data_IF_177737228207
#
_entry.id   IF_177737228207
#
_cell.length_a   1.000
_cell.length_b   1.000
_cell.length_c   1.000
_cell.angle_alpha   90.00
_cell.angle_beta   90.00
_cell.angle_gamma   90.00
#
_symmetry.space_group_name_H-M   'P 1'
#
loop_
_entity.id
_entity.type
_entity.pdbx_description
1 polymer ?
#
# COMPACT_ATOMS: atom_id res chain seq x y z
N UNK A 1 7.01 -45.72 -30.79
CA UNK A 1 5.81 -45.37 -31.50
C UNK A 1 4.85 -44.82 -30.38
N UNK A 2 3.96 -43.92 -31.62
CA UNK A 2 3.42 -42.66 -30.65
C UNK A 2 2.76 -42.21 -29.37
N UNK A 3 2.24 -41.38 -29.04
CA UNK A 3 2.42 -39.77 -29.45
C UNK A 3 2.52 -39.06 -28.08
N UNK A 4 3.16 -37.80 -28.60
CA UNK A 4 3.13 -36.86 -28.15
C UNK A 4 1.93 -35.54 -28.27
N UNK A 5 1.47 -35.50 -26.93
CA UNK A 5 0.40 -34.39 -27.13
C UNK A 5 1.32 -33.29 -26.59
N UNK A 6 1.31 -32.57 -27.71
CA UNK A 6 2.10 -31.02 -27.64
C UNK A 6 0.67 -30.56 -26.93
N UNK A 7 0.66 -29.86 -25.69
CA UNK A 7 -0.34 -28.87 -25.60
C UNK A 7 0.31 -27.36 -25.98
N UNK A 8 -0.16 -27.19 -27.19
CA UNK A 8 0.71 -26.38 -28.04
C UNK A 8 0.03 -24.87 -27.60
N UNK A 9 0.98 -24.10 -27.10
CA UNK A 9 1.20 -22.57 -26.44
C UNK A 9 -0.16 -21.86 -26.77
N UNK A 10 -0.77 -21.71 -25.87
CA UNK A 10 -1.80 -20.29 -25.42
C UNK A 10 -1.26 -19.16 -25.36
N UNK A 11 -1.34 -18.41 -26.49
CA UNK A 11 -0.72 -17.08 -26.07
C UNK A 11 -0.43 -16.02 -25.32
N UNK A 12 0.38 -15.96 -24.47
CA UNK A 12 0.33 -15.02 -23.02
C UNK A 12 0.43 -13.31 -24.08
N UNK A 13 -1.30 -13.19 -23.73
CA UNK A 13 -1.65 -11.99 -24.58
C UNK A 13 -1.86 -11.43 -23.00
N UNK A 14 -1.42 -10.05 -23.35
CA UNK A 14 -1.65 -8.86 -22.02
C UNK A 14 -2.74 -8.65 -21.44
N UNK A 15 -4.14 -9.38 -22.45
CA UNK A 15 -5.17 -9.68 -20.95
C UNK A 15 -4.87 -10.61 -19.89
N UNK A 16 -4.66 -11.76 -19.97
CA UNK A 16 -3.99 -12.52 -19.17
C UNK A 16 -3.25 -12.26 -17.99
N UNK A 17 -2.22 -11.13 -18.31
CA UNK A 17 -1.72 -10.72 -16.94
C UNK A 17 -2.68 -9.72 -16.54
N UNK A 18 -3.05 -8.83 -17.54
CA UNK A 18 -4.27 -8.00 -16.90
C UNK A 18 -5.17 -8.29 -15.72
N UNK A 19 -5.86 -9.85 -15.66
CA UNK A 19 -6.42 -10.69 -15.20
C UNK A 19 -5.75 -11.23 -13.62
N UNK A 20 -4.30 -11.50 -13.85
CA UNK A 20 -3.60 -12.01 -12.86
C UNK A 20 -3.50 -10.84 -11.91
N UNK A 21 -3.17 -9.50 -12.18
CA UNK A 21 -2.87 -8.34 -11.51
C UNK A 21 -4.63 -7.88 -11.06
N UNK A 22 -5.30 -8.26 -11.73
CA UNK A 22 -6.67 -7.89 -11.17
C UNK A 22 -7.12 -9.01 -9.65
N UNK A 23 -6.52 -10.30 -9.86
CA UNK A 23 -6.85 -11.23 -8.65
C UNK A 23 -5.77 -10.85 -7.73
N UNK A 24 -4.72 -10.26 -7.89
CA UNK A 24 -3.92 -10.11 -6.53
C UNK A 24 -4.78 -9.04 -5.99
N UNK A 25 -5.39 -7.98 -6.74
CA UNK A 25 -5.92 -6.87 -6.09
C UNK A 25 -7.40 -7.56 -4.96
N UNK A 26 -7.99 -9.04 -6.00
CA UNK A 26 -8.70 -9.54 -5.09
C UNK A 26 -8.84 -9.44 -3.71
N UNK A 27 -7.33 -10.13 -2.90
CA UNK A 27 -7.57 -10.27 -1.59
C UNK A 27 -6.73 -8.77 -0.85
N UNK A 28 -7.78 -7.90 -0.94
CA UNK A 28 -7.32 -6.37 0.04
C UNK A 28 -7.56 -7.06 1.47
N UNK A 29 -6.25 -7.02 2.16
CA UNK A 29 -6.29 -7.56 3.64
C UNK A 29 -7.15 -7.28 4.52
N UNK A 30 -7.78 -7.89 5.44
CA UNK A 30 -9.24 -7.75 6.00
C UNK A 30 -9.31 -6.67 6.71
N UNK A 31 -7.99 -5.76 7.31
CA UNK A 31 -7.58 -5.37 8.09
C UNK A 31 -8.08 -3.31 6.97
N UNK A 32 -7.20 -3.78 5.81
CA UNK A 32 -7.66 -2.71 5.29
C UNK A 32 -9.08 -2.44 4.70
N UNK A 33 -9.90 -3.27 4.39
CA UNK A 33 -11.19 -3.38 4.37
C UNK A 33 -12.12 -2.46 5.68
N UNK A 34 -11.39 -2.98 6.81
CA UNK A 34 -11.91 -2.60 8.00
C UNK A 34 -11.58 -0.88 7.76
N UNK A 35 -10.53 -0.55 7.74
CA UNK A 35 -10.25 0.67 7.86
C UNK A 35 -11.20 1.48 6.90
N UNK A 36 -11.29 0.92 5.72
CA UNK A 36 -11.97 1.56 4.59
C UNK A 36 -13.53 1.94 5.15
N UNK A 37 -14.28 0.72 5.56
CA UNK A 37 -15.58 0.74 6.31
C UNK A 37 -15.58 1.68 7.29
N UNK A 38 -14.56 1.69 8.17
CA UNK A 38 -14.66 3.17 9.60
C UNK A 38 -13.90 4.03 8.33
N UNK A 39 -13.53 4.13 7.41
CA UNK A 39 -13.36 5.58 6.86
C UNK A 39 -14.33 5.76 6.27
N UNK A 40 -15.48 5.49 6.10
CA UNK A 40 -16.71 5.97 4.87
C UNK A 40 -17.66 5.93 5.92
N UNK A 41 -18.00 5.54 7.18
CA UNK A 41 -19.07 6.01 8.37
C UNK A 41 -18.65 7.50 8.37
N UNK A 42 -19.64 7.82 8.40
CA UNK A 42 -19.38 10.17 8.41
C UNK A 42 -20.01 9.86 10.02
N UNK A 43 -20.26 8.92 10.74
CA UNK A 43 -20.18 8.82 12.56
C UNK A 43 -19.23 8.41 13.33
N UNK A 44 -18.20 7.90 12.57
CA UNK A 44 -16.81 7.12 13.44
C UNK A 44 -15.89 8.22 13.95
N UNK A 45 -15.68 7.67 15.30
CA UNK A 45 -15.02 8.44 15.84
C UNK A 45 -13.36 8.51 15.61
N UNK A 46 -13.11 9.18 16.45
CA UNK A 46 -11.04 9.24 15.86
C UNK A 46 -10.90 7.61 16.79
N UNK A 47 -11.72 7.03 17.96
CA UNK A 47 -11.00 5.83 18.69
C UNK A 47 -11.63 4.77 17.27
N UNK A 48 -12.44 4.85 16.99
CA UNK A 48 -12.49 3.98 16.17
C UNK A 48 -11.75 3.72 15.03
N UNK A 49 -11.19 4.41 14.93
CA UNK A 49 -10.34 4.52 13.54
C UNK A 49 -9.24 4.25 14.25
N UNK A 50 -8.65 4.54 15.24
CA UNK A 50 -7.74 4.43 16.22
C UNK A 50 -7.73 2.90 16.60
N UNK A 51 -8.62 2.11 16.76
CA UNK A 51 -8.58 0.72 17.25
C UNK A 51 -8.29 -0.79 16.42
N UNK A 52 -8.81 0.12 15.13
CA UNK A 52 -8.40 -0.53 13.80
C UNK A 52 -7.36 -0.80 13.64
N UNK A 53 -6.79 0.47 13.43
CA UNK A 53 -5.37 0.57 13.20
C UNK A 53 -4.13 0.22 14.48
N UNK A 54 -4.55 -0.17 15.18
CA UNK A 54 -4.02 -0.30 16.60
C UNK A 54 -3.66 -2.02 16.33
N UNK A 55 -4.81 -2.62 15.46
CA UNK A 55 -4.37 -4.51 15.33
C UNK A 55 -3.61 -4.61 13.87
N UNK A 56 -3.01 -3.16 13.18
CA UNK A 56 -1.94 -3.40 12.36
C UNK A 56 -0.56 -2.04 12.48
N UNK A 57 0.35 -2.43 13.24
CA UNK A 57 1.75 -2.23 13.54
C UNK A 57 2.02 -1.46 12.67
N UNK A 58 1.87 -2.08 11.62
CA UNK A 58 2.87 -1.67 10.04
C UNK A 58 1.90 -0.22 9.27
N UNK A 59 0.77 -0.41 9.42
CA UNK A 59 -0.25 0.62 9.00
C UNK A 59 0.21 1.79 10.23
N UNK A 60 -0.04 1.76 11.53
CA UNK A 60 0.33 2.71 12.36
C UNK A 60 1.56 3.33 12.32
N UNK A 61 2.53 2.73 12.08
CA UNK A 61 3.68 3.50 11.98
C UNK A 61 4.00 4.60 10.53
N UNK A 62 3.24 3.94 9.24
CA UNK A 62 2.81 4.43 8.34
C UNK A 62 2.51 5.45 8.32
N UNK A 63 1.53 5.66 9.06
CA UNK A 63 0.76 6.59 9.25
C UNK A 63 1.21 8.17 10.06
N UNK A 64 1.80 7.73 11.19
CA UNK A 64 2.41 8.11 11.90
C UNK A 64 4.10 8.72 11.15
N UNK A 65 4.73 8.02 10.29
CA UNK A 65 5.63 8.84 9.20
C UNK A 65 5.40 9.44 8.06
N UNK A 66 4.10 9.23 7.75
CA UNK A 66 3.35 10.28 6.44
C UNK A 66 3.18 11.66 7.24
N UNK A 67 1.91 11.25 8.73
CA UNK A 67 2.30 12.70 9.53
C UNK A 67 3.71 13.42 9.94
N UNK A 68 4.77 12.82 10.46
CA UNK A 68 5.94 13.11 11.01
C UNK A 68 6.90 13.78 9.48
N UNK A 69 6.23 13.65 7.60
CA UNK A 69 6.96 14.04 6.87
C UNK A 69 7.19 15.38 7.06
N UNK A 70 7.86 15.92 6.37
CA UNK A 70 8.34 17.41 6.17
C UNK A 70 6.95 18.45 5.92
N UNK A 71 6.47 17.78 4.95
CA UNK A 71 4.95 18.20 4.36
C UNK A 71 4.09 18.69 5.56
N UNK A 72 4.40 18.70 7.22
CA UNK A 72 3.27 18.77 8.06
C UNK A 72 3.97 20.02 8.77
N UNK A 73 5.27 19.91 8.80
CA UNK A 73 6.29 21.26 9.62
C UNK A 73 6.17 21.18 10.58
N UNK A 74 5.97 19.71 11.44
CA UNK A 74 6.12 19.51 13.07
C UNK A 74 7.29 20.05 13.96
N UNK A 75 7.23 20.92 14.78
CA UNK A 75 7.90 20.81 15.69
C UNK A 75 8.63 19.80 16.52
N UNK A 76 7.50 19.02 17.05
CA UNK A 76 8.02 17.85 17.79
C UNK A 76 7.05 16.79 16.89
N UNK A 77 7.94 15.39 17.24
CA UNK A 77 7.98 14.48 16.83
C UNK A 77 6.42 13.70 17.55
N UNK A 78 5.81 12.85 16.29
CA UNK A 78 4.68 12.42 16.88
C UNK A 78 4.85 11.33 16.98
N UNK A 79 4.42 10.34 18.39
CA UNK A 79 4.80 9.12 18.35
C UNK A 79 3.72 8.24 18.59
N UNK A 80 2.11 9.02 18.64
CA UNK A 80 1.09 7.82 18.84
C UNK A 80 0.10 8.32 17.83
N UNK A 81 -0.64 7.55 17.63
CA UNK A 81 -2.01 8.01 16.98
C UNK A 81 -3.29 9.06 17.54
N UNK A 82 -3.79 9.10 18.38
CA UNK A 82 -4.09 9.88 19.73
C UNK A 82 -3.64 11.33 18.98
N UNK A 83 -2.27 11.35 19.63
CA UNK A 83 -1.57 12.91 18.90
C UNK A 83 -1.33 13.40 17.79
N UNK A 84 -1.37 12.37 16.76
CA UNK A 84 -1.65 12.98 15.26
C UNK A 84 -2.89 13.05 14.72
N UNK A 85 -3.89 12.61 15.48
CA UNK A 85 -5.72 12.79 15.56
C UNK A 85 -5.57 14.04 15.87
N UNK A 86 -5.23 14.63 17.09
CA UNK A 86 -5.02 16.09 18.12
C UNK A 86 -4.72 17.03 16.74
N UNK A 87 -3.41 16.53 16.40
CA UNK A 87 -2.81 17.91 15.88
C UNK A 87 -3.40 17.67 14.35
N UNK A 88 -3.61 17.09 13.40
CA UNK A 88 -4.03 16.95 12.07
C UNK A 88 -5.87 16.95 11.90
N UNK A 89 -6.31 16.42 12.98
CA UNK A 89 -7.55 16.16 12.81
C UNK A 89 -8.26 15.09 12.40
N UNK A 90 -9.46 13.93 12.56
CA UNK A 90 -9.49 13.06 12.13
C UNK A 90 -10.02 12.80 10.42
N UNK A 91 -10.24 13.90 10.03
CA UNK A 91 -10.45 13.80 8.47
C UNK A 91 -9.34 13.62 7.78
N UNK A 92 -8.17 13.83 8.17
CA UNK A 92 -6.72 14.31 7.45
C UNK A 92 -6.38 12.83 7.53
N UNK A 93 -6.36 12.02 9.00
CA UNK A 93 -6.36 10.57 9.29
C UNK A 93 -6.90 9.75 8.93
N UNK A 94 -8.24 9.73 8.39
CA UNK A 94 -8.65 9.43 7.81
C UNK A 94 -8.55 8.98 6.57
N UNK A 95 -7.73 9.91 5.46
CA UNK A 95 -7.36 10.28 4.22
C UNK A 95 -6.08 9.50 4.47
N UNK A 96 -5.24 9.56 5.29
CA UNK A 96 -3.70 8.84 5.57
C UNK A 96 -4.03 7.47 5.42
N UNK A 97 -4.90 7.27 6.22
CA UNK A 97 -5.35 5.59 6.51
C UNK A 97 -5.67 4.72 5.09
N UNK A 98 -6.37 5.53 4.64
CA UNK A 98 -6.99 5.03 3.22
C UNK A 98 -5.97 5.11 2.08
N UNK A 99 -4.88 6.14 1.91
CA UNK A 99 -4.53 5.81 1.15
C UNK A 99 -2.78 5.24 1.46
N UNK A 100 -2.41 5.34 2.39
CA UNK A 100 -1.76 4.19 3.10
C UNK A 100 -2.25 2.70 3.11
N UNK A 101 -2.90 2.29 3.01
CA UNK A 101 -3.72 1.04 2.74
C UNK A 101 -3.74 0.48 1.39
N UNK A 102 -4.18 1.69 0.22
CA UNK A 102 -4.53 1.68 -0.87
C UNK A 102 -2.58 1.29 -1.40
N UNK A 103 -1.59 2.15 -1.15
CA UNK A 103 -0.46 2.47 -1.27
C UNK A 103 0.49 1.26 -0.72
N UNK A 104 0.19 0.40 0.35
CA UNK A 104 0.36 -1.07 0.07
C UNK A 104 0.17 -2.04 -0.67
N UNK A 105 -1.38 -1.75 -0.94
CA UNK A 105 -1.91 -3.30 -2.24
C UNK A 105 -0.91 -3.02 -3.49
N UNK A 106 -1.04 -1.36 -3.63
CA UNK A 106 -0.13 -1.26 -4.99
C UNK A 106 1.55 -1.14 -4.85
N UNK A 107 1.89 -1.99 -3.56
CA UNK A 107 3.68 -2.09 -3.92
C UNK A 107 3.40 -3.88 -3.90
N UNK A 108 2.48 -4.38 -3.15
CA UNK A 108 2.65 -5.96 -3.46
C UNK A 108 3.06 -6.47 -4.47
N UNK A 109 2.13 -5.66 -6.02
CA UNK A 109 2.12 -5.93 -7.18
C UNK A 109 3.54 -4.85 -7.94
N UNK A 110 4.51 -5.41 -7.55
CA UNK A 110 5.53 -4.61 -9.02
C UNK A 110 7.22 -4.83 -8.59
N UNK A 111 7.88 -6.28 -9.02
CA UNK A 111 8.96 -5.87 -9.81
C UNK A 111 9.24 -5.17 -11.06
N UNK A 112 9.88 -3.93 -10.89
CA UNK A 112 9.70 -3.27 -12.23
C UNK A 112 10.42 -3.61 -12.61
N UNK A 113 10.20 -4.79 -13.96
CA UNK A 113 11.16 -5.12 -14.93
C UNK A 113 11.76 -5.80 -14.45
N UNK A 114 12.93 -6.17 -15.35
CA UNK A 114 13.90 -7.13 -14.77
C UNK A 114 15.01 -6.15 -14.42
N UNK A 115 15.02 -5.20 -14.09
CA UNK A 115 15.92 -3.83 -13.60
C UNK A 115 16.09 -4.30 -11.80
N UNK A 116 17.44 -4.35 -11.56
CA UNK A 116 17.44 -4.69 -10.76
C UNK A 116 18.40 -3.16 -9.73
N UNK A 117 18.21 -2.53 -8.62
CA UNK A 117 18.95 -1.14 -8.32
C UNK A 117 20.28 -0.80 -8.79
N UNK A 118 20.81 -1.94 -8.37
CA UNK A 118 22.33 -2.56 -8.60
C UNK A 118 22.56 -2.47 -10.26
N UNK A 119 21.72 -2.75 -10.75
CA UNK A 119 22.15 -2.44 -12.44
C UNK A 119 21.87 -1.01 -12.94
N UNK A 120 21.02 -0.50 -12.24
CA UNK A 120 20.25 1.17 -12.38
C UNK A 120 21.97 1.71 -11.98
N UNK A 121 22.32 1.87 -10.60
CA UNK A 121 22.83 2.79 -10.62
C UNK A 121 25.00 2.04 -11.13
N UNK A 122 25.08 1.16 -11.44
CA UNK A 122 26.02 0.47 -12.35
C UNK A 122 25.94 1.22 -13.65
N UNK A 123 24.80 1.44 -14.25
CA UNK A 123 24.59 2.42 -15.32
C UNK A 123 24.72 3.34 -15.33
N UNK A 124 24.37 4.50 -14.19
CA UNK A 124 24.50 5.74 -14.17
C UNK A 124 25.70 6.11 -13.88
N UNK A 125 26.84 5.46 -12.85
CA UNK A 125 28.34 5.76 -12.78
C UNK A 125 29.04 5.27 -13.73
N UNK A 126 28.45 4.58 -14.17
CA UNK A 126 29.33 3.57 -15.86
C UNK A 126 29.11 4.98 -16.88
N UNK A 127 28.08 5.91 -16.43
CA UNK A 127 28.12 6.66 -18.09
C UNK A 127 28.43 8.20 -17.64
N UNK A 128 29.41 8.51 -16.37
CA UNK A 128 29.81 9.69 -15.90
C UNK A 128 31.14 9.78 -16.91
#
# INVERSE_FOLDING_TARGET
MSTLVQTSGIPEGPAATAARKVHEISTLPQVALNILRVADDPNSSAADLKSVMEADAALSARVIRCVNSSAYGLRSKITNLQQAVAYLGLKQIRNLAVTATVSDLFKAGDGVGPYRRIELWRHLVGVG
#
